data_IF_814141557440
#
_entry.id   IF_814141557440
#
_cell.length_a   1.000
_cell.length_b   1.000
_cell.length_c   1.000
_cell.angle_alpha   90.00
_cell.angle_beta   90.00
_cell.angle_gamma   90.00
#
_symmetry.space_group_name_H-M   'P 1'
#
loop_
_entity.id
_entity.type
_entity.pdbx_description
1 polymer ?
#
# COMPACT_ATOMS: atom_id res chain seq x y z
N UNK A 1 4.75 -12.58 1.86
CA UNK A 1 5.31 -13.93 1.07
C UNK A 1 6.72 -13.49 0.16
N UNK A 2 7.73 -14.15 -0.24
CA UNK A 2 8.59 -13.36 -0.86
C UNK A 2 9.28 -14.68 -2.04
N UNK A 3 9.61 -14.35 -3.02
CA UNK A 3 10.26 -15.32 -4.13
C UNK A 3 11.37 -17.04 -3.44
N UNK A 4 11.85 -17.00 -2.47
CA UNK A 4 11.80 -17.66 -1.96
C UNK A 4 11.36 -18.62 -0.72
N UNK A 5 10.38 -17.95 -0.57
CA UNK A 5 8.94 -19.23 0.00
C UNK A 5 8.30 -19.18 -0.86
N UNK A 6 8.00 -18.58 -2.18
CA UNK A 6 7.16 -19.62 -3.18
C UNK A 6 8.25 -20.63 -3.15
N UNK A 7 9.33 -20.26 -3.58
CA UNK A 7 10.28 -21.73 -4.42
C UNK A 7 10.04 -22.67 -2.89
N UNK A 8 9.97 -22.23 -1.65
CA UNK A 8 10.33 -23.71 -0.83
C UNK A 8 8.65 -23.99 -1.02
N UNK A 9 7.46 -23.64 -1.42
CA UNK A 9 5.74 -24.08 -1.51
C UNK A 9 6.13 -24.96 -2.40
N UNK A 10 6.90 -24.56 -3.99
CA UNK A 10 6.66 -25.15 -4.89
C UNK A 10 7.21 -26.62 -4.64
N UNK A 11 8.69 -26.59 -4.05
CA UNK A 11 9.88 -27.74 -3.42
C UNK A 11 9.06 -28.65 -2.86
N UNK A 12 8.60 -28.30 -1.87
CA UNK A 12 7.60 -29.38 -0.56
C UNK A 12 6.51 -29.51 -1.78
N UNK A 13 6.33 -29.05 -2.40
CA UNK A 13 4.51 -29.83 -3.13
C UNK A 13 3.16 -28.86 -2.84
N UNK A 14 3.57 -27.71 -2.08
CA UNK A 14 2.04 -27.19 -1.72
C UNK A 14 1.56 -26.39 -2.24
N UNK A 15 2.55 -25.83 -3.40
CA UNK A 15 2.03 -25.23 -4.41
C UNK A 15 1.47 -25.64 -5.64
N UNK A 16 1.51 -27.37 -6.48
CA UNK A 16 0.97 -27.68 -7.25
C UNK A 16 -0.35 -28.47 -6.50
N UNK A 17 -0.85 -28.23 -5.22
CA UNK A 17 -1.47 -28.60 -4.64
C UNK A 17 -2.98 -27.80 -4.20
N UNK A 18 -2.39 -26.54 -4.04
CA UNK A 18 -3.29 -24.87 -3.98
C UNK A 18 -3.54 -24.77 -5.33
N UNK A 19 -2.61 -24.98 -6.17
CA UNK A 19 -3.31 -25.05 -7.68
C UNK A 19 -4.18 -26.00 -8.26
N UNK A 20 -4.34 -26.86 -7.90
CA UNK A 20 -4.57 -28.03 -8.40
C UNK A 20 -6.46 -27.61 -7.43
N UNK A 21 -6.08 -27.52 -6.31
CA UNK A 21 -7.43 -27.19 -5.28
C UNK A 21 -7.71 -25.60 -6.12
N UNK A 22 -7.83 -25.57 -7.35
CA UNK A 22 -8.23 -23.84 -7.86
C UNK A 22 -7.68 -22.93 -7.42
N UNK A 23 -6.99 -22.88 -6.59
CA UNK A 23 -6.43 -21.29 -5.79
C UNK A 23 -5.64 -20.60 -7.10
N UNK A 24 -5.80 -19.02 -7.21
CA UNK A 24 -4.94 -18.51 -7.87
C UNK A 24 -3.82 -18.13 -7.26
N UNK A 25 -2.46 -18.45 -8.15
CA UNK A 25 -1.33 -18.05 -7.70
C UNK A 25 -1.10 -16.60 -8.24
N UNK A 26 -0.59 -15.42 -7.29
CA UNK A 26 -0.50 -13.89 -7.35
C UNK A 26 1.38 -14.15 -7.43
N UNK A 27 1.74 -12.91 -8.02
CA UNK A 27 3.26 -12.47 -7.40
C UNK A 27 3.36 -11.97 -6.11
N UNK A 28 4.07 -12.21 -4.81
CA UNK A 28 4.12 -11.83 -4.33
C UNK A 28 4.70 -10.14 -3.72
N UNK A 29 3.49 -9.52 -3.90
CA UNK A 29 4.01 -8.39 -3.90
C UNK A 29 2.66 -7.53 -3.37
N UNK A 30 2.05 -5.79 -3.92
CA UNK A 30 1.32 -5.09 -3.26
C UNK A 30 0.33 -4.83 -4.11
N UNK A 31 -0.87 -4.86 -3.98
CA UNK A 31 -1.64 -4.64 -5.24
C UNK A 31 -3.15 -5.18 -4.97
N UNK A 32 -3.27 -6.22 -4.58
CA UNK A 32 -4.53 -6.86 -4.23
C UNK A 32 -5.23 -6.60 -3.50
N UNK A 33 -4.87 -5.74 -2.58
CA UNK A 33 -5.06 -5.51 -0.71
C UNK A 33 -6.04 -3.97 -1.23
N UNK A 34 -5.66 -3.16 -2.44
CA UNK A 34 -6.48 -2.59 -2.93
C UNK A 34 -7.29 -2.73 -3.98
N UNK A 35 -7.64 -4.05 -4.30
CA UNK A 35 -8.52 -4.51 -5.29
C UNK A 35 -8.30 -4.54 -6.60
N UNK A 36 -6.62 -4.25 -7.07
CA UNK A 36 -5.23 -4.43 -8.33
C UNK A 36 -5.57 -5.88 -8.82
N UNK A 37 -6.85 -6.32 -9.58
CA UNK A 37 -6.72 -7.45 -10.13
C UNK A 37 -7.53 -9.09 -9.53
N UNK A 38 -7.57 -7.87 -8.14
CA UNK A 38 -8.58 -8.81 -6.92
C UNK A 38 -9.78 -8.14 -5.75
N UNK A 39 -10.63 -7.08 -6.90
CA UNK A 39 -11.11 -6.99 -6.36
C UNK A 39 -13.15 -7.58 -6.39
N UNK A 40 -13.46 -7.59 -5.09
CA UNK A 40 -14.57 -8.73 -4.56
C UNK A 40 -15.33 -7.97 -5.84
N UNK A 41 -16.48 -9.02 -6.01
CA UNK A 41 -17.96 -8.80 -6.42
C UNK A 41 -18.59 -7.62 -5.92
N UNK A 42 -19.45 -7.35 -6.50
CA UNK A 42 -20.60 -6.13 -6.09
C UNK A 42 -21.66 -6.77 -5.04
N UNK A 43 -21.27 -6.40 -4.01
CA UNK A 43 -22.22 -7.24 -2.96
C UNK A 43 -21.67 -8.37 -2.04
N UNK A 44 -20.22 -9.13 -2.57
CA UNK A 44 -19.63 -9.92 -2.25
C UNK A 44 -18.72 -10.28 -0.75
N UNK A 45 -18.90 -11.54 -0.60
CA UNK A 45 -18.01 -11.28 0.70
C UNK A 45 -16.52 -11.96 0.08
N UNK A 46 -15.80 -10.57 0.74
CA UNK A 46 -13.96 -11.48 0.91
C UNK A 46 -13.36 -11.81 2.07
N UNK A 47 -12.78 -12.55 2.40
CA UNK A 47 -12.21 -13.23 3.69
C UNK A 47 -10.48 -12.54 3.18
N UNK A 48 -9.89 -11.48 3.87
CA UNK A 48 -8.67 -11.02 3.61
C UNK A 48 -7.48 -10.94 4.93
N UNK A 49 -6.22 -11.26 4.91
CA UNK A 49 -5.21 -11.47 5.61
C UNK A 49 -4.74 -10.37 5.87
N UNK A 50 -4.76 -9.19 5.18
CA UNK A 50 -4.29 -8.12 5.12
C UNK A 50 -4.49 -7.10 6.54
N UNK A 51 -3.78 -6.23 6.60
CA UNK A 51 -3.58 -5.73 7.61
C UNK A 51 -4.62 -4.20 7.83
N UNK A 52 -5.66 -3.70 6.47
CA UNK A 52 -6.21 -2.66 6.62
C UNK A 52 -7.40 -3.21 5.45
N UNK A 53 -8.38 -2.16 6.41
CA UNK A 53 -10.22 -2.77 5.54
C UNK A 53 -11.00 -0.74 5.92
N UNK A 54 -11.84 -0.82 4.96
CA UNK A 54 -12.67 0.02 4.75
C UNK A 54 -13.35 0.33 3.63
N UNK A 55 -14.71 0.61 3.93
CA UNK A 55 -15.55 0.76 2.71
C UNK A 55 -15.20 0.81 1.18
N UNK A 56 -15.46 0.04 0.53
CA UNK A 56 -14.77 0.31 -1.14
C UNK A 56 -12.84 -0.32 -0.86
N UNK A 57 -12.31 -0.42 0.18
CA UNK A 57 -10.84 -0.48 0.17
C UNK A 57 -10.31 -1.45 -1.02
N UNK A 58 -10.91 -2.54 -1.36
CA UNK A 58 -10.58 -3.48 -2.22
C UNK A 58 -11.39 -3.36 -3.48
N UNK A 59 -11.53 -2.62 -4.12
CA UNK A 59 -11.93 -2.04 -5.39
C UNK A 59 -13.40 -1.59 -5.58
N UNK A 60 -14.14 -2.62 -4.70
CA UNK A 60 -15.97 -2.58 -4.74
C UNK A 60 -16.26 -1.64 -3.65
N UNK A 61 -17.01 -0.78 -3.81
CA UNK A 61 -17.59 -0.09 -2.80
C UNK A 61 -18.47 -0.76 -2.35
N UNK A 62 -19.08 -1.99 -2.86
CA UNK A 62 -20.08 -2.26 -1.59
C UNK A 62 -19.73 -4.02 -1.53
N UNK A 63 -18.12 -4.05 -1.43
CA UNK A 63 -18.14 -5.53 -1.19
C UNK A 63 -17.47 -5.32 0.20
N UNK A 64 -17.99 -6.62 0.79
CA UNK A 64 -18.13 -6.47 2.30
C UNK A 64 -16.86 -7.49 2.51
N UNK A 65 -15.93 -6.71 3.11
CA UNK A 65 -14.61 -7.43 3.32
C UNK A 65 -14.46 -7.90 4.77
N UNK A 66 -13.56 -8.60 5.25
CA UNK A 66 -13.38 -9.08 6.44
C UNK A 66 -11.94 -9.00 6.20
N UNK A 67 -11.35 -8.46 7.97
CA UNK A 67 -9.76 -9.37 8.01
C UNK A 67 -10.11 -10.25 8.88
N UNK A 68 -9.38 -11.08 8.76
CA UNK A 68 -8.68 -12.27 9.36
C UNK A 68 -7.78 -13.08 8.63
N UNK A 69 -7.17 -13.53 10.44
CA UNK A 69 -6.18 -14.43 10.28
C UNK A 69 -5.91 -15.24 9.15
N UNK A 70 -4.78 -16.19 8.75
CA UNK A 70 -4.17 -17.03 7.72
C UNK A 70 -5.31 -18.14 8.13
N UNK A 71 -5.37 -18.65 9.29
CA UNK A 71 -5.84 -19.81 9.59
C UNK A 71 -7.36 -19.68 9.47
N UNK A 72 -8.06 -19.25 9.57
CA UNK A 72 -9.63 -18.37 9.03
C UNK A 72 -9.67 -18.39 7.79
N UNK A 73 -9.04 -17.57 7.01
CA UNK A 73 -8.87 -18.06 5.62
C UNK A 73 -8.58 -19.37 5.22
N UNK A 74 -7.54 -19.99 5.18
CA UNK A 74 -7.41 -21.35 4.73
C UNK A 74 -9.08 -22.22 5.46
N UNK A 75 -9.49 -22.52 6.78
CA UNK A 75 -10.38 -23.18 6.78
C UNK A 75 -11.98 -22.58 5.71
N UNK A 76 -12.18 -20.99 5.75
CA UNK A 76 -13.12 -21.13 5.08
C UNK A 76 -12.93 -20.97 3.40
N UNK A 77 -12.02 -21.08 3.26
CA UNK A 77 -11.41 -21.77 1.79
C UNK A 77 -11.63 -23.19 1.70
N UNK A 78 -11.15 -23.95 2.91
CA UNK A 78 -11.60 -25.43 2.52
C UNK A 78 -13.00 -25.44 2.94
N UNK A 79 -14.03 -24.96 3.50
CA UNK A 79 -15.46 -25.15 4.17
C UNK A 79 -16.39 -24.15 3.07
N UNK A 80 -15.85 -23.39 1.87
CA UNK A 80 -16.34 -23.03 0.96
C UNK A 80 -17.53 -21.62 1.59
N UNK A 81 -17.45 -21.21 3.38
CA UNK A 81 -18.54 -20.14 4.18
C UNK A 81 -17.44 -20.25 5.18
N UNK A 82 -17.34 -18.90 6.05
CA UNK A 82 -16.74 -18.28 6.96
C UNK A 82 -16.85 -19.37 7.94
N UNK A 83 -15.72 -19.49 8.31
CA UNK A 83 -15.57 -21.00 9.62
C UNK A 83 -14.68 -20.70 10.58
N UNK A 84 -14.45 -20.80 11.78
CA UNK A 84 -13.89 -20.67 12.88
C UNK A 84 -12.88 -21.96 12.76
N UNK A 85 -11.73 -22.01 12.53
CA UNK A 85 -10.65 -22.84 11.95
C UNK A 85 -10.71 -23.96 13.16
N UNK A 86 -10.84 -23.58 14.81
CA UNK A 86 -11.03 -23.97 15.83
C UNK A 86 -12.04 -25.33 15.48
N UNK A 87 -12.74 -25.41 14.57
CA UNK A 87 -13.82 -26.71 14.11
C UNK A 87 -13.27 -27.84 13.38
N UNK A 88 -12.19 -27.63 12.80
CA UNK A 88 -11.82 -28.53 12.08
C UNK A 88 -10.69 -29.47 12.51
N UNK A 89 -10.74 -29.46 13.89
CA UNK A 89 -9.61 -30.13 14.65
C UNK A 89 -8.32 -29.80 15.47
N UNK A 90 -7.65 -30.74 15.83
CA UNK A 90 -6.26 -30.08 16.25
C UNK A 90 -5.19 -29.67 15.15
N UNK A 91 -5.39 -28.23 15.59
CA UNK A 91 -4.23 -27.30 14.92
C UNK A 91 -2.99 -28.25 14.38
N UNK A 92 -2.36 -28.18 13.05
CA UNK A 92 -1.62 -29.02 13.00
C UNK A 92 -0.23 -28.42 13.78
N UNK A 93 1.14 -29.59 13.81
CA UNK A 93 2.47 -29.14 14.37
C UNK A 93 2.87 -28.33 13.13
N UNK A 94 3.26 -27.06 13.24
CA UNK A 94 4.38 -26.78 12.45
C UNK A 94 5.77 -26.47 12.67
N UNK A 95 6.46 -27.21 11.74
CA UNK A 95 7.96 -27.23 11.42
C UNK A 95 8.51 -25.98 10.49
N UNK A 96 9.59 -25.66 11.10
CA UNK A 96 10.28 -24.39 10.45
C UNK A 96 10.88 -26.02 10.21
N UNK A 97 11.71 -25.08 8.81
CA UNK A 97 12.73 -25.93 7.76
C UNK A 97 13.91 -25.75 8.83
N UNK A 98 15.39 -26.78 8.55
CA UNK A 98 16.14 -26.88 9.36
C UNK A 98 17.61 -25.26 8.88
N UNK A 99 16.91 -24.96 7.77
CA UNK A 99 17.65 -23.60 6.43
C UNK A 99 16.07 -23.53 5.87
N UNK A 100 17.06 -22.19 5.70
CA UNK A 100 15.66 -21.78 5.01
C UNK A 100 16.00 -21.09 3.35
N UNK A 101 15.49 -21.47 2.23
CA UNK A 101 16.25 -21.15 1.13
C UNK A 101 16.61 -19.98 0.78
N UNK A 102 18.09 -19.63 0.36
CA UNK A 102 18.43 -18.45 -0.21
C UNK A 102 18.85 -18.13 -1.97
N UNK A 103 18.08 -17.40 -2.29
CA UNK A 103 18.10 -17.25 -3.95
C UNK A 103 18.43 -15.94 -3.92
N UNK A 104 19.81 -15.48 -4.16
CA UNK A 104 20.10 -14.01 -4.45
C UNK A 104 20.32 -13.70 -5.89
N UNK A 105 19.97 -14.68 -7.02
CA UNK A 105 19.72 -14.72 -8.03
C UNK A 105 19.07 -13.60 -9.14
N UNK A 106 18.08 -12.82 -8.17
CA UNK A 106 17.40 -11.63 -8.53
C UNK A 106 17.82 -10.39 -7.82
N UNK A 107 18.66 -10.55 -6.99
CA UNK A 107 19.54 -9.12 -6.12
C UNK A 107 20.72 -8.57 -7.33
N UNK A 108 20.31 -7.27 -7.69
CA UNK A 108 21.58 -6.95 -8.34
C UNK A 108 22.07 -6.28 -7.17
N UNK A 109 23.70 -6.76 -7.49
CA UNK A 109 24.25 -6.14 -6.54
C UNK A 109 24.97 -4.67 -6.44
N UNK A 110 25.05 -3.96 -5.12
CA UNK A 110 25.92 -2.18 -6.08
C UNK A 110 26.92 -2.89 -7.01
N UNK A 111 27.15 -1.38 -7.62
CA UNK A 111 28.37 -1.31 -8.42
C UNK A 111 29.60 -1.58 -7.30
N UNK A 112 30.79 -1.85 -8.06
CA UNK A 112 32.21 -2.20 -7.54
C UNK A 112 32.71 -0.53 -6.72
N UNK A 113 32.94 -0.87 -5.55
CA UNK A 113 34.15 0.47 -5.31
C UNK A 113 34.52 1.69 -6.08
N UNK A 114 35.21 0.71 -7.21
CA UNK A 114 36.03 1.72 -8.09
C UNK A 114 35.13 2.19 -9.24
N UNK A 115 34.10 1.44 -9.51
CA UNK A 115 32.87 2.42 -10.52
C UNK A 115 31.61 3.24 -9.93
N UNK A 116 31.62 3.41 -8.15
CA UNK A 116 30.78 3.69 -7.97
C UNK A 116 30.77 5.51 -8.50
N UNK A 117 31.22 6.07 -8.64
CA UNK A 117 31.41 7.71 -8.87
C UNK A 117 31.27 7.25 -10.44
N UNK A 118 30.96 6.49 -10.92
CA UNK A 118 30.67 5.99 -12.67
C UNK A 118 29.34 6.27 -12.87
N UNK A 119 28.86 5.44 -11.81
CA UNK A 119 27.09 5.49 -11.87
C UNK A 119 26.18 6.42 -12.08
N UNK A 120 25.68 6.15 -13.02
CA UNK A 120 24.36 7.45 -13.75
C UNK A 120 23.58 6.75 -13.04
N UNK A 121 22.23 7.84 -12.32
CA UNK A 121 21.16 7.45 -12.07
C UNK A 121 20.22 7.83 -13.30
N UNK A 122 19.68 6.58 -13.71
CA UNK A 122 18.50 6.86 -15.09
C UNK A 122 17.03 6.91 -14.54
N UNK A 123 16.33 8.12 -14.75
CA UNK A 123 15.28 8.35 -13.94
C UNK A 123 14.50 8.39 -14.91
N UNK A 124 13.06 7.57 -14.88
CA UNK A 124 11.72 8.05 -15.87
C UNK A 124 11.15 9.55 -15.89
N UNK A 125 10.18 9.32 -17.19
CA UNK A 125 9.91 10.86 -17.36
C UNK A 125 9.10 11.13 -16.23
N UNK A 126 8.15 10.31 -15.22
CA UNK A 126 7.69 10.85 -14.36
C UNK A 126 8.42 11.05 -12.41
N UNK A 127 9.65 10.50 -12.99
CA UNK A 127 10.38 11.16 -11.58
C UNK A 127 11.12 12.22 -12.01
N UNK A 128 10.91 13.25 -10.59
CA UNK A 128 11.95 14.56 -10.59
C UNK A 128 12.56 14.14 -9.61
N UNK A 129 13.94 14.78 -9.60
CA UNK A 129 14.59 15.13 -8.05
C UNK A 129 13.72 15.57 -7.00
N UNK A 130 14.26 15.11 -6.11
CA UNK A 130 13.29 15.09 -4.61
C UNK A 130 13.47 16.91 -4.39
N UNK A 131 12.24 17.42 -3.92
CA UNK A 131 12.66 18.81 -3.79
C UNK A 131 13.38 19.35 -2.66
N UNK A 132 14.11 20.15 -2.05
CA UNK A 132 15.08 20.66 -1.45
C UNK A 132 14.56 21.55 -0.38
N UNK A 133 14.44 21.00 1.21
CA UNK A 133 13.58 22.29 2.15
C UNK A 133 14.69 22.35 2.76
N UNK A 134 14.73 23.87 3.46
CA UNK A 134 15.28 24.21 4.15
C UNK A 134 14.99 23.28 5.88
N UNK A 135 16.27 23.17 6.43
CA UNK A 135 15.52 23.56 8.09
C UNK A 135 14.47 24.14 8.85
N UNK A 136 13.90 23.01 9.41
CA UNK A 136 12.42 23.98 10.44
C UNK A 136 12.75 25.39 11.12
N UNK A 137 12.48 26.50 11.02
CA UNK A 137 12.42 27.55 11.68
C UNK A 137 12.06 27.36 13.33
N UNK A 138 12.88 28.01 13.97
CA UNK A 138 11.93 27.98 15.53
C UNK A 138 10.65 28.41 15.34
N UNK A 139 10.14 29.06 14.53
CA UNK A 139 9.00 30.03 14.88
C UNK A 139 7.82 29.91 13.47
N UNK A 140 6.87 29.55 12.98
CA UNK A 140 6.38 29.69 11.99
C UNK A 140 5.22 30.34 12.02
N UNK A 141 5.05 31.58 11.04
CA UNK A 141 4.01 32.62 11.03
C UNK A 141 3.12 32.74 10.09
N UNK A 142 2.14 32.01 9.27
CA UNK A 142 1.59 31.78 8.12
C UNK A 142 -0.40 31.82 8.26
N UNK A 143 -0.84 32.45 7.28
CA UNK A 143 -2.44 32.01 7.13
C UNK A 143 -3.05 30.75 7.74
N UNK A 144 -3.82 30.48 7.76
CA UNK A 144 -4.75 28.74 7.51
C UNK A 144 -5.36 28.97 6.27
N UNK A 145 -4.57 28.12 5.62
CA UNK A 145 -5.58 27.94 3.99
C UNK A 145 -6.23 26.87 3.83
N UNK A 146 -6.22 25.79 5.28
CA UNK A 146 -7.36 24.75 5.05
C UNK A 146 -8.01 24.67 6.86
N UNK A 147 -9.12 24.47 6.63
CA UNK A 147 -9.50 23.90 8.18
C UNK A 147 -10.63 22.53 8.10
N UNK A 148 -10.02 21.32 8.13
CA UNK A 148 -10.75 20.27 8.07
C UNK A 148 -10.65 19.52 9.58
N UNK A 149 -11.97 18.58 9.53
CA UNK A 149 -12.42 17.97 10.56
C UNK A 149 -11.33 16.37 11.06
N UNK A 150 -12.33 15.86 11.43
CA UNK A 150 -11.77 14.23 12.16
C UNK A 150 -11.30 13.51 10.98
N UNK A 151 -11.02 12.75 11.54
CA UNK A 151 -10.61 11.30 10.49
C UNK A 151 -10.21 11.48 9.17
N UNK A 152 -9.62 12.77 8.78
CA UNK A 152 -8.70 13.20 7.62
C UNK A 152 -7.65 12.23 7.07
N UNK A 153 -8.37 11.11 5.61
CA UNK A 153 -6.89 9.97 5.55
C UNK A 153 -6.09 10.73 5.05
N UNK A 154 -4.99 9.59 4.48
CA UNK A 154 -4.09 9.87 3.79
C UNK A 154 -4.91 10.38 1.63
N UNK A 155 -5.91 9.48 1.55
CA UNK A 155 -6.87 9.56 0.83
C UNK A 155 -7.42 10.69 0.35
N UNK A 156 -7.63 11.79 1.06
CA UNK A 156 -8.15 12.94 1.84
C UNK A 156 -7.09 13.75 1.46
N UNK A 157 -6.15 14.06 1.76
CA UNK A 157 -4.88 14.39 1.64
C UNK A 157 -4.41 14.49 0.51
N UNK A 158 -3.88 12.93 -0.18
CA UNK A 158 -3.91 12.79 -1.78
C UNK A 158 -4.19 11.82 -2.14
N UNK A 159 -5.37 11.88 -2.88
CA UNK A 159 -6.05 11.16 -3.84
C UNK A 159 -5.09 9.92 -4.32
N UNK A 160 -5.81 8.54 -4.15
CA UNK A 160 -4.92 7.69 -4.74
C UNK A 160 -6.10 7.32 -6.33
N UNK A 161 -5.35 7.33 -7.09
CA UNK A 161 -6.00 6.53 -8.60
C UNK A 161 -4.95 6.69 -9.78
N UNK A 162 -5.62 5.94 -10.92
CA UNK A 162 -4.60 5.92 -11.97
C UNK A 162 -4.31 6.88 -12.51
N UNK A 163 -4.63 8.22 -12.38
CA UNK A 163 -4.44 9.05 -12.78
C UNK A 163 -3.33 10.09 -12.20
N UNK A 164 -3.63 10.03 -10.92
CA UNK A 164 -2.35 10.40 -9.52
C UNK A 164 -1.59 9.72 -9.57
N UNK A 165 -1.56 8.37 -9.10
CA UNK A 165 -0.10 7.68 -8.92
C UNK A 165 0.48 7.68 -9.55
N UNK A 166 0.43 7.80 -11.06
CA UNK A 166 1.87 7.95 -11.74
C UNK A 166 2.75 8.99 -11.31
N UNK A 167 2.34 9.74 -10.74
CA UNK A 167 3.16 11.13 -10.28
C UNK A 167 3.46 11.42 -9.04
N UNK A 168 3.26 9.88 -7.94
CA UNK A 168 3.76 10.24 -7.02
C UNK A 168 5.31 9.70 -6.89
N UNK A 169 6.32 10.44 -7.89
CA UNK A 169 7.71 10.34 -7.35
C UNK A 169 8.06 11.80 -8.24
N UNK A 170 6.84 12.59 -8.78
CA UNK A 170 7.46 14.05 -9.01
C UNK A 170 6.33 14.91 -8.51
N UNK A 171 7.08 14.90 -7.04
CA UNK A 171 6.01 16.13 -6.05
C UNK A 171 5.29 17.13 -6.44
N UNK A 172 6.17 18.25 -6.92
CA UNK A 172 5.75 19.37 -7.75
C UNK A 172 4.31 19.33 -8.75
N UNK A 173 4.11 17.94 -9.48
CA UNK A 173 3.19 18.09 -9.91
C UNK A 173 1.95 17.47 -9.41
N UNK A 174 2.57 16.33 -8.05
CA UNK A 174 1.39 16.08 -7.71
C UNK A 174 0.77 16.66 -6.56
N UNK A 175 1.56 17.43 -5.94
CA UNK A 175 1.25 18.75 -4.95
C UNK A 175 -0.29 19.07 -5.51
N UNK A 176 -0.38 19.33 -6.75
CA UNK A 176 -1.37 20.19 -7.39
C UNK A 176 -3.15 19.48 -7.50
N UNK A 177 -2.84 18.09 -6.46
CA UNK A 177 -4.05 17.47 -6.30
C UNK A 177 -4.50 17.06 -4.83
N UNK A 178 -3.70 17.87 -3.99
CA UNK A 178 -3.38 17.97 -2.09
C UNK A 178 -4.73 18.09 -2.23
N UNK A 179 -5.68 17.48 -1.37
CA UNK A 179 -6.97 17.81 -0.87
C UNK A 179 -8.34 18.56 -1.50
N UNK A 180 -7.81 17.79 -2.45
CA UNK A 180 -9.13 18.42 -4.00
C UNK A 180 -10.33 17.67 -3.60
N UNK A 181 -10.44 16.51 -2.75
CA UNK A 181 -11.19 15.73 -2.32
C UNK A 181 -12.04 16.88 -0.87
N UNK A 182 -11.33 17.46 -0.35
CA UNK A 182 -12.31 18.42 0.95
C UNK A 182 -12.48 20.05 0.18
N UNK A 183 -11.88 20.04 -0.48
CA UNK A 183 -11.43 21.60 -0.91
C UNK A 183 -10.88 21.83 -2.58
N UNK A 184 -11.67 21.60 -3.56
CA UNK A 184 -11.15 21.87 -4.74
C UNK A 184 -9.95 22.89 -4.91
N UNK A 185 -10.35 23.58 -4.51
CA UNK A 185 -9.15 25.34 -4.77
C UNK A 185 -8.10 25.73 -3.61
N UNK A 186 -8.11 24.11 -2.79
CA UNK A 186 -6.67 23.87 -2.36
C UNK A 186 -5.37 24.52 -2.78
N UNK A 187 -5.28 23.55 -3.53
CA UNK A 187 -3.75 23.67 -4.35
C UNK A 187 -3.69 25.04 -5.12
N UNK A 188 -4.48 25.69 -5.51
CA UNK A 188 -5.01 27.21 -6.07
C UNK A 188 -4.31 28.16 -5.12
N UNK A 189 -5.25 27.91 -4.40
CA UNK A 189 -4.80 29.07 -3.02
C UNK A 189 -3.24 28.48 -1.78
N UNK A 190 -2.52 27.49 -2.22
CA UNK A 190 -1.11 27.37 -1.62
C UNK A 190 -0.40 27.62 -2.57
N UNK A 191 -0.51 27.85 -3.96
CA UNK A 191 0.14 28.25 -4.88
C UNK A 191 0.58 30.10 -4.99
N UNK A 192 -0.75 30.43 -5.02
CA UNK A 192 -1.07 32.09 -4.41
C UNK A 192 -0.26 32.60 -3.60
N UNK A 193 -0.90 31.92 -1.92
CA UNK A 193 -0.12 32.52 -0.67
C UNK A 193 1.71 32.02 -0.57
N UNK A 194 1.75 30.69 -1.39
CA UNK A 194 3.58 30.65 -0.94
C UNK A 194 3.62 29.33 0.32
N UNK A 195 2.64 30.04 1.17
CA UNK A 195 2.97 28.91 2.10
C UNK A 195 1.73 29.27 3.24
N UNK A 196 1.29 28.13 3.86
CA UNK A 196 0.09 28.33 5.01
C UNK A 196 0.13 27.11 6.45
N UNK A 197 -0.71 27.22 6.68
CA UNK A 197 -1.38 26.24 7.95
C UNK A 197 -2.32 25.42 7.36
N UNK A 198 -2.58 24.04 7.72
CA UNK A 198 -3.45 23.29 7.56
C UNK A 198 -4.02 22.91 8.99
N UNK A 199 -5.26 23.10 9.36
CA UNK A 199 -5.88 22.63 11.00
C UNK A 199 -6.45 21.36 10.24
N UNK A 200 -5.98 20.65 11.27
CA UNK A 200 -6.92 18.83 10.77
C UNK A 200 -7.19 18.85 12.65
N UNK A 201 -8.59 17.82 12.39
CA UNK A 201 -8.72 17.55 13.65
C UNK A 201 -8.46 16.10 14.25
N UNK A 202 -9.16 15.44 15.13
CA UNK A 202 -8.59 13.63 15.73
C UNK A 202 -8.46 13.34 14.80
N UNK A 203 -7.35 12.17 14.52
CA UNK A 203 -7.16 11.07 13.69
C UNK A 203 -6.93 11.37 12.38
N UNK A 204 -5.90 12.39 11.90
CA UNK A 204 -5.83 13.06 10.85
C UNK A 204 -4.47 12.50 10.83
N UNK A 205 -4.46 12.06 8.98
CA UNK A 205 -3.64 11.30 8.63
C UNK A 205 -3.59 10.04 8.40
N UNK A 206 -4.76 9.31 9.19
CA UNK A 206 -5.27 7.45 8.77
C UNK A 206 -4.97 7.61 7.76
N UNK A 207 -4.91 6.20 7.68
CA UNK A 207 -4.93 5.44 6.16
C UNK A 207 -3.96 4.60 5.63
N UNK A 208 -3.61 4.58 4.26
CA UNK A 208 -2.28 4.18 3.73
C UNK A 208 -1.23 4.55 4.50
N UNK A 209 0.17 4.22 4.39
CA UNK A 209 1.84 4.63 4.68
C UNK A 209 1.55 5.43 2.82
N UNK A 210 1.50 6.91 3.09
CA UNK A 210 1.77 7.33 1.49
C UNK A 210 2.94 8.78 1.88
N UNK A 211 3.89 8.44 1.49
CA UNK A 211 5.30 9.50 2.04
C UNK A 211 4.92 10.66 0.68
N UNK A 212 4.25 10.49 -0.44
CA UNK A 212 3.96 12.14 -1.18
C UNK A 212 2.74 12.65 -0.47
N UNK A 213 2.05 12.12 0.34
CA UNK A 213 1.08 12.46 1.25
C UNK A 213 1.23 13.46 2.62
N UNK A 214 3.00 13.13 3.10
CA UNK A 214 3.50 14.28 3.45
C UNK A 214 4.29 15.41 3.39
N UNK A 215 4.55 15.07 1.63
CA UNK A 215 5.36 15.82 1.00
C UNK A 215 4.89 16.73 0.40
N UNK A 216 3.59 16.48 -0.46
CA UNK A 216 2.90 17.63 -1.28
C UNK A 216 2.27 18.85 -1.04
N UNK A 217 1.51 18.52 0.43
CA UNK A 217 1.13 19.63 1.53
C UNK A 217 2.18 20.39 1.15
#
# INVERSE_FOLDING_TARGET
GSKQVLNMLADNGALSIMIAAGARILESTCGPCIGMGQSPNSGGVSLRTFNRNFEGRSGTADGQVYLVSPETAAASALAGVFTDPRTLGEMPEIRLPESFLINDNMVVAPAPEAEMDAVTVERGPNIKPFPQTSPLPESIEAKVLLKVGDNITTDHIMPAGAKILPLRSNIPAISQHCFVRCDPDFPARCKEEGQGIIVGGANYGQGSSREHAALAP
#
